data_IF_644129016466
#
_entry.id   IF_644129016466
#
_cell.length_a   1.000
_cell.length_b   1.000
_cell.length_c   1.000
_cell.angle_alpha   90.00
_cell.angle_beta   90.00
_cell.angle_gamma   90.00
#
_symmetry.space_group_name_H-M   'P 1'
#
loop_
_entity.id
_entity.type
_entity.pdbx_description
1 polymer ?
#
# COMPACT_ATOMS: atom_id res chain seq x y z
N UNK A 1 24.44 -40.39 76.77
CA UNK A 1 24.25 -38.98 77.06
C UNK A 1 23.72 -38.58 76.02
N UNK A 2 22.32 -38.87 75.14
CA UNK A 2 20.85 -38.34 75.09
C UNK A 2 21.11 -36.97 74.19
N UNK A 3 20.63 -37.94 73.15
CA UNK A 3 18.70 -37.52 72.64
C UNK A 3 18.81 -36.07 72.20
N UNK A 4 17.67 -36.58 70.97
CA UNK A 4 16.95 -37.09 69.67
C UNK A 4 16.47 -35.93 68.84
N UNK A 5 16.52 -36.28 67.68
CA UNK A 5 15.40 -36.21 66.22
C UNK A 5 14.71 -34.78 66.59
N UNK A 6 14.19 -34.03 65.12
CA UNK A 6 14.22 -34.54 63.96
C UNK A 6 13.33 -33.43 62.81
N UNK A 7 13.48 -33.53 61.62
CA UNK A 7 12.91 -33.26 60.24
C UNK A 7 12.16 -31.63 60.02
N UNK A 8 12.97 -31.47 58.43
CA UNK A 8 11.79 -31.11 57.98
C UNK A 8 11.81 -29.44 56.94
N UNK A 9 11.69 -28.89 56.12
CA UNK A 9 11.74 -27.95 55.60
C UNK A 9 10.36 -27.28 55.36
N UNK A 10 10.14 -25.56 55.15
CA UNK A 10 8.97 -25.53 54.44
C UNK A 10 9.04 -23.81 54.33
N UNK A 11 8.57 -23.52 53.09
CA UNK A 11 8.59 -22.41 52.25
C UNK A 11 7.78 -20.87 53.38
N UNK A 12 8.08 -19.94 53.63
CA UNK A 12 7.10 -18.88 54.24
C UNK A 12 7.27 -17.94 53.13
N UNK A 13 6.17 -17.51 53.22
CA UNK A 13 5.39 -16.63 52.49
C UNK A 13 5.80 -15.30 53.24
N UNK A 14 5.11 -14.12 52.20
CA UNK A 14 5.50 -12.97 52.95
C UNK A 14 3.87 -12.25 52.13
N UNK A 15 3.72 -11.76 53.23
CA UNK A 15 2.04 -10.76 53.25
C UNK A 15 1.84 -9.64 52.33
N UNK A 16 1.19 -9.66 52.01
CA UNK A 16 0.35 -8.58 51.44
C UNK A 16 -0.14 -6.75 52.41
N UNK A 17 0.53 -5.70 51.95
CA UNK A 17 -0.43 -4.31 52.40
C UNK A 17 0.36 -3.52 51.62
N UNK A 18 -0.09 -2.48 50.96
CA UNK A 18 -1.06 -1.87 50.12
C UNK A 18 -0.97 -1.15 48.71
N UNK A 19 -1.77 -1.18 47.96
CA UNK A 19 -2.47 -0.45 47.25
C UNK A 19 -1.51 0.84 46.39
N UNK A 20 -1.76 1.43 44.71
CA UNK A 20 -3.34 1.06 44.28
C UNK A 20 -2.97 0.49 42.62
N UNK A 21 -3.76 -0.66 42.61
CA UNK A 21 -4.63 -0.85 41.00
C UNK A 21 -4.66 0.38 40.41
N UNK A 22 -4.03 0.19 39.66
CA UNK A 22 -4.63 0.45 37.73
C UNK A 22 -5.63 0.12 37.54
N UNK A 23 -6.98 0.15 37.62
CA UNK A 23 -8.18 -0.11 37.72
C UNK A 23 -8.15 -0.30 35.99
N UNK A 24 -8.48 -0.92 35.26
CA UNK A 24 -8.66 -0.86 33.57
C UNK A 24 -10.12 -0.17 33.67
N UNK A 25 -9.91 0.63 33.58
CA UNK A 25 -11.50 1.58 33.31
C UNK A 25 -11.51 1.08 31.73
N UNK A 26 -12.42 0.35 31.41
CA UNK A 26 -13.30 0.14 29.95
C UNK A 26 -14.21 1.67 30.06
N UNK A 27 -13.56 2.70 29.01
CA UNK A 27 -13.93 3.80 28.21
C UNK A 27 -14.89 3.28 27.49
N UNK A 28 -16.56 3.65 28.08
CA UNK A 28 -17.66 3.45 27.12
C UNK A 28 -17.05 4.83 26.53
N UNK A 29 -16.92 4.97 24.92
CA UNK A 29 -17.09 5.93 24.12
C UNK A 29 -18.39 6.10 23.97
N UNK A 30 -18.90 7.01 24.71
CA UNK A 30 -20.60 7.24 24.57
C UNK A 30 -20.64 8.56 23.13
N UNK A 31 -21.55 8.57 22.48
CA UNK A 31 -21.88 10.01 21.62
C UNK A 31 -21.77 11.32 22.52
N UNK A 32 -21.53 12.48 22.00
CA UNK A 32 -21.01 14.09 22.59
C UNK A 32 -23.27 14.24 22.90
N UNK A 33 -23.57 14.20 24.17
CA UNK A 33 -25.03 14.75 24.51
C UNK A 33 -25.98 15.16 23.23
N UNK A 34 -25.11 16.25 22.20
CA UNK A 34 -26.16 16.29 21.21
C UNK A 34 -25.92 16.12 19.55
N UNK A 35 -25.23 14.23 20.37
CA UNK A 35 -25.32 13.98 18.82
C UNK A 35 -26.65 13.17 18.32
N UNK A 36 -26.98 13.58 17.14
CA UNK A 36 -28.24 13.18 16.53
C UNK A 36 -27.70 11.71 15.17
N UNK A 37 -27.63 10.95 15.49
CA UNK A 37 -27.17 9.52 14.61
C UNK A 37 -28.13 10.14 13.14
N UNK A 38 -27.10 10.61 11.78
CA UNK A 38 -27.23 10.45 10.69
C UNK A 38 -28.38 9.25 10.74
N UNK A 39 -29.77 9.69 9.46
CA UNK A 39 -30.50 8.52 9.20
C UNK A 39 -29.03 7.33 8.39
N UNK A 40 -29.63 6.31 8.49
CA UNK A 40 -28.62 5.24 7.35
C UNK A 40 -29.20 5.75 5.95
N UNK A 41 -28.16 6.18 4.98
CA UNK A 41 -28.91 5.96 4.09
C UNK A 41 -27.91 4.93 3.12
N UNK A 42 -28.47 4.34 2.30
CA UNK A 42 -27.16 3.43 1.30
C UNK A 42 -26.57 4.68 0.76
N UNK A 43 -25.46 4.02 0.51
CA UNK A 43 -23.83 4.67 -0.53
C UNK A 43 -24.69 5.21 -1.70
N UNK A 44 -25.02 6.34 -2.19
CA UNK A 44 -25.34 6.88 -3.41
C UNK A 44 -24.38 8.10 -3.39
N UNK A 45 -23.91 7.70 -4.97
CA UNK A 45 -23.34 8.69 -5.74
C UNK A 45 -23.92 9.89 -5.82
N UNK A 46 -23.21 10.73 -5.52
CA UNK A 46 -23.94 12.48 -5.37
C UNK A 46 -24.05 13.00 -7.01
N UNK A 47 -25.09 13.19 -7.01
CA UNK A 47 -25.41 13.33 -8.66
C UNK A 47 -24.50 14.32 -9.71
N UNK A 48 -24.14 15.17 -8.36
CA UNK A 48 -22.91 16.39 -9.31
C UNK A 48 -21.85 15.68 -9.34
N UNK A 49 -21.29 14.63 -8.98
CA UNK A 49 -20.24 14.07 -9.02
C UNK A 49 -20.14 13.12 -9.85
N UNK A 50 -21.04 12.47 -10.62
CA UNK A 50 -21.11 11.50 -12.20
C UNK A 50 -19.92 11.66 -13.04
N UNK A 51 -19.93 12.77 -13.54
CA UNK A 51 -18.66 13.19 -14.17
C UNK A 51 -17.12 12.89 -13.67
N UNK A 52 -17.22 13.24 -12.59
CA UNK A 52 -15.43 12.94 -11.59
C UNK A 52 -15.37 11.33 -11.46
N UNK A 53 -16.46 10.49 -10.85
CA UNK A 53 -16.43 9.33 -11.61
C UNK A 53 -16.33 8.32 -12.56
N UNK A 54 -17.16 8.96 -13.37
CA UNK A 54 -16.82 8.67 -15.01
C UNK A 54 -15.34 8.83 -15.42
N UNK A 55 -14.78 10.07 -15.00
CA UNK A 55 -13.32 10.39 -15.05
C UNK A 55 -12.27 9.71 -14.58
N UNK A 56 -12.83 8.82 -13.36
CA UNK A 56 -12.02 8.41 -12.85
C UNK A 56 -12.09 7.05 -13.10
N UNK A 57 -12.93 6.12 -13.90
CA UNK A 57 -12.65 4.94 -14.49
C UNK A 57 -12.33 5.25 -15.46
N UNK A 58 -11.37 6.00 -16.55
CA UNK A 58 -10.60 6.18 -17.74
C UNK A 58 -9.38 5.31 -17.36
N UNK A 59 -8.12 5.23 -16.05
CA UNK A 59 -7.38 4.36 -15.70
C UNK A 59 -7.79 3.11 -16.03
N UNK A 60 -8.70 2.59 -15.50
CA UNK A 60 -9.22 1.50 -14.83
C UNK A 60 -9.34 0.79 -16.88
N UNK A 61 -10.10 1.90 -17.94
CA UNK A 61 -10.18 1.30 -19.58
C UNK A 61 -8.88 1.61 -20.12
N UNK A 62 -8.16 2.28 -20.06
CA UNK A 62 -7.12 2.85 -20.89
C UNK A 62 -5.94 1.86 -20.37
N UNK A 63 -5.96 1.57 -19.50
CA UNK A 63 -4.35 0.91 -18.67
C UNK A 63 -5.31 -0.85 -19.08
N UNK A 64 -6.26 -0.91 -19.76
CA UNK A 64 -6.69 -2.69 -19.43
C UNK A 64 -6.35 -2.85 -18.30
N UNK A 65 -7.16 -2.15 -16.69
CA UNK A 65 -7.02 -2.87 -15.49
C UNK A 65 -5.44 -3.37 -15.23
N UNK A 66 -4.54 -2.96 -16.11
CA UNK A 66 -3.31 -3.12 -15.41
C UNK A 66 -2.83 -2.69 -14.24
N UNK A 67 -2.55 -3.02 -13.28
CA UNK A 67 -2.43 -2.69 -11.59
C UNK A 67 -3.42 -3.12 -10.87
N UNK A 68 -4.49 -3.65 -11.57
CA UNK A 68 -5.22 -3.80 -10.35
C UNK A 68 -5.02 -5.62 -9.70
N UNK A 69 -4.50 -6.32 -10.48
CA UNK A 69 -3.85 -7.34 -9.99
C UNK A 69 -2.49 -7.50 -10.02
N UNK A 70 -1.89 -7.64 -8.82
CA UNK A 70 -0.01 -8.41 -8.40
C UNK A 70 0.26 -9.24 -9.52
N UNK A 71 1.83 -9.38 -9.65
CA UNK A 71 2.38 -10.15 -9.84
C UNK A 71 2.23 -11.32 -9.32
N UNK A 72 1.93 -12.23 -10.77
CA UNK A 72 1.86 -13.84 -10.40
C UNK A 72 0.22 -14.03 -9.94
N UNK A 73 -0.65 -12.99 -9.76
CA UNK A 73 -2.09 -13.56 -9.10
C UNK A 73 -2.58 -14.36 -10.54
N UNK A 74 -3.09 -15.81 -9.36
CA UNK A 74 -3.21 -16.74 -10.26
C UNK A 74 -4.73 -16.88 -9.80
N UNK A 75 -6.16 -17.54 -10.75
CA UNK A 75 -7.26 -18.24 -10.21
C UNK A 75 -7.39 -19.25 -10.68
N UNK A 76 -8.14 -20.11 -9.37
CA UNK A 76 -8.63 -21.41 -9.47
C UNK A 76 -10.13 -21.54 -9.07
N UNK A 77 -10.69 -22.25 -9.67
CA UNK A 77 -12.62 -22.84 -9.11
C UNK A 77 -12.10 -23.84 -8.26
N UNK A 78 -12.76 -23.66 -7.31
CA UNK A 78 -12.61 -25.43 -6.52
C UNK A 78 -13.79 -25.40 -5.81
N UNK A 79 -14.35 -26.98 -5.22
CA UNK A 79 -15.31 -27.13 -5.21
C UNK A 79 -15.65 -27.11 -3.40
N UNK A 80 -17.13 -27.11 -3.20
CA UNK A 80 -17.46 -26.98 -2.14
C UNK A 80 -16.83 -27.59 -0.81
N UNK A 81 -16.46 -28.41 -0.84
CA UNK A 81 -15.85 -29.62 -0.12
C UNK A 81 -14.55 -29.41 -0.11
N UNK A 82 -13.68 -28.38 -0.89
CA UNK A 82 -12.15 -28.65 -0.65
C UNK A 82 -11.69 -26.77 -0.11
N UNK A 83 -12.17 -26.48 0.65
CA UNK A 83 -12.05 -25.31 1.46
C UNK A 83 -10.92 -25.22 2.37
N UNK A 84 -9.69 -25.27 2.17
CA UNK A 84 -8.58 -25.24 3.30
C UNK A 84 -9.24 -24.16 4.39
N UNK A 85 -8.90 -24.79 5.69
CA UNK A 85 -9.35 -23.91 6.77
C UNK A 85 -8.51 -22.65 7.46
N UNK A 86 -7.39 -22.88 6.34
CA UNK A 86 -6.57 -21.30 6.18
C UNK A 86 -6.13 -20.36 5.33
N UNK A 87 -6.65 -20.69 4.10
CA UNK A 87 -6.73 -19.73 2.86
C UNK A 87 -8.04 -19.23 2.49
N UNK A 88 -8.21 -18.15 2.07
CA UNK A 88 -8.86 -17.24 1.38
C UNK A 88 -9.44 -17.56 -0.02
N UNK A 89 -10.93 -17.74 0.50
CA UNK A 89 -11.77 -18.07 -1.07
C UNK A 89 -12.70 -17.06 -1.15
N UNK A 90 -12.76 -16.53 -2.49
CA UNK A 90 -13.63 -15.65 -3.01
C UNK A 90 -15.38 -16.69 -3.22
N UNK A 91 -16.40 -16.50 -2.48
CA UNK A 91 -17.26 -16.75 -2.59
C UNK A 91 -18.76 -15.89 -3.66
N UNK A 92 -18.87 -16.46 -4.61
CA UNK A 92 -20.21 -15.37 -5.31
C UNK A 92 -21.11 -16.05 -6.10
N UNK A 93 -22.67 -15.98 -5.72
CA UNK A 93 -23.32 -17.02 -6.92
C UNK A 93 -23.10 -18.47 -6.63
N UNK A 94 -22.77 -19.15 -5.53
CA UNK A 94 -22.18 -20.45 -5.63
C UNK A 94 -21.08 -20.99 -5.92
N UNK A 95 -20.20 -20.12 -7.09
CA UNK A 95 -19.28 -20.39 -7.23
C UNK A 95 -17.92 -20.05 -6.37
N UNK A 96 -16.28 -20.69 -5.78
CA UNK A 96 -15.61 -20.79 -4.84
C UNK A 96 -14.51 -20.44 -5.64
N UNK A 97 -13.79 -19.30 -5.72
CA UNK A 97 -12.50 -19.06 -6.49
C UNK A 97 -11.82 -18.85 -5.43
N UNK A 98 -10.57 -19.79 -5.81
CA UNK A 98 -9.68 -19.75 -4.77
C UNK A 98 -8.09 -18.88 -5.52
N UNK A 99 -7.83 -17.77 -4.55
CA UNK A 99 -7.07 -15.93 -5.46
C UNK A 99 -5.57 -16.85 -4.44
N UNK A 100 -3.99 -16.85 -5.54
CA UNK A 100 -2.90 -17.14 -4.98
C UNK A 100 -2.32 -16.06 -5.75
N UNK A 101 -1.06 -15.35 -4.96
CA UNK A 101 -0.19 -14.39 -5.71
C UNK A 101 1.17 -15.19 -5.35
N UNK A 102 1.84 -14.94 -6.23
CA UNK A 102 3.79 -15.26 -6.33
C UNK A 102 3.99 -13.81 -5.49
N UNK A 103 4.55 -13.51 -4.53
CA UNK A 103 4.84 -12.12 -3.92
C UNK A 103 6.48 -12.47 -4.37
N UNK A 104 7.29 -11.33 -4.98
CA UNK A 104 8.41 -11.12 -4.91
C UNK A 104 9.77 -10.49 -3.76
N UNK A 105 10.63 -10.47 -4.29
CA UNK A 105 11.38 -9.95 -2.88
C UNK A 105 11.30 -8.67 -2.82
N UNK A 106 11.18 -8.70 -1.22
CA UNK A 106 10.63 -7.21 -0.73
C UNK A 106 11.68 -6.41 -0.04
N UNK A 107 12.22 -5.11 -0.53
CA UNK A 107 13.17 -4.23 -0.25
C UNK A 107 13.02 -3.94 1.76
N UNK A 108 13.93 -3.89 2.44
CA UNK A 108 14.37 -4.14 3.83
C UNK A 108 13.50 -2.45 3.66
N UNK A 109 14.17 -1.45 3.11
CA UNK A 109 13.88 -0.17 3.51
C UNK A 109 12.91 0.77 1.75
N UNK A 110 12.16 1.22 2.41
CA UNK A 110 11.28 1.92 1.18
C UNK A 110 12.15 2.64 -0.04
N UNK A 111 11.93 2.44 -1.12
CA UNK A 111 12.02 2.88 -2.29
C UNK A 111 11.74 4.19 -2.50
N UNK A 112 13.14 5.34 -2.84
CA UNK A 112 12.37 6.54 -2.68
C UNK A 112 12.36 6.71 -3.91
N UNK A 113 10.93 7.23 -4.56
CA UNK A 113 10.42 7.48 -6.12
C UNK A 113 9.90 9.05 -6.01
N UNK A 114 10.82 9.83 -6.84
CA UNK A 114 10.63 11.24 -7.25
C UNK A 114 10.07 11.60 -8.41
N UNK A 115 8.51 12.01 -8.03
CA UNK A 115 8.05 11.62 -9.52
C UNK A 115 6.76 12.88 -9.38
N UNK A 116 6.05 12.95 -10.78
CA UNK A 116 4.95 13.69 -10.46
C UNK A 116 3.78 12.94 -11.43
N UNK A 117 2.05 13.48 -10.99
CA UNK A 117 1.05 12.79 -12.19
C UNK A 117 1.13 12.34 -13.07
N UNK A 118 1.77 12.98 -14.02
CA UNK A 118 1.98 12.59 -15.45
C UNK A 118 2.63 11.12 -15.99
N UNK A 119 3.70 10.63 -15.28
CA UNK A 119 4.26 9.72 -15.15
C UNK A 119 3.69 8.50 -14.09
N UNK A 120 2.48 7.91 -14.76
CA UNK A 120 2.05 7.12 -13.87
C UNK A 120 2.65 5.38 -13.78
N UNK A 121 3.14 5.25 -15.10
CA UNK A 121 4.05 3.82 -14.89
C UNK A 121 4.94 3.56 -14.18
N UNK A 122 5.83 4.34 -13.45
CA UNK A 122 6.22 3.83 -12.40
C UNK A 122 5.02 3.07 -11.00
N UNK A 123 4.28 3.81 -10.90
CA UNK A 123 3.77 3.87 -10.27
C UNK A 123 2.31 2.68 -10.36
N UNK A 124 2.59 1.96 -11.28
CA UNK A 124 2.12 1.02 -11.95
C UNK A 124 2.17 -0.24 -11.85
N UNK A 125 4.10 -0.19 -12.01
CA UNK A 125 5.10 -1.25 -11.50
C UNK A 125 5.17 -1.41 -10.41
N UNK A 126 5.04 -0.27 -9.41
CA UNK A 126 5.20 -0.68 -7.77
C UNK A 126 3.88 -1.01 -7.58
N UNK A 127 2.84 -1.15 -7.76
CA UNK A 127 1.45 -1.99 -7.61
C UNK A 127 1.15 -2.84 -8.41
N UNK A 128 1.85 -3.29 -9.06
CA UNK A 128 2.11 -4.52 -9.82
C UNK A 128 2.99 -5.28 -8.95
N UNK A 129 4.01 -4.87 -8.81
CA UNK A 129 4.58 -5.88 -7.73
C UNK A 129 4.41 -5.63 -6.30
N UNK A 130 3.58 -4.77 -6.05
CA UNK A 130 2.93 -4.88 -4.33
C UNK A 130 4.50 -4.39 -3.79
N UNK A 131 5.35 -3.25 -4.09
CA UNK A 131 6.01 -2.67 -3.18
C UNK A 131 6.14 -1.71 -2.45
N UNK A 132 6.36 -1.54 -1.52
CA UNK A 132 6.46 -0.67 0.04
C UNK A 132 7.43 0.55 -0.74
N UNK A 133 6.98 1.67 -1.33
CA UNK A 133 7.71 2.80 -1.95
C UNK A 133 7.46 4.18 -1.14
N UNK A 134 7.86 4.81 -1.05
CA UNK A 134 8.13 6.41 -0.32
C UNK A 134 8.32 7.72 -1.77
N UNK A 135 6.91 7.76 -2.06
CA UNK A 135 6.51 8.73 -3.05
C UNK A 135 6.89 10.29 -2.95
N UNK A 136 8.12 10.94 -3.38
CA UNK A 136 7.99 12.22 -3.39
C UNK A 136 7.26 12.90 -4.56
N UNK A 137 6.29 13.86 -4.34
CA UNK A 137 5.73 14.68 -5.04
C UNK A 137 5.98 15.89 -5.79
N UNK A 138 6.55 15.78 -6.83
CA UNK A 138 7.30 16.81 -7.78
C UNK A 138 6.81 17.89 -8.54
N UNK A 139 5.34 17.98 -8.99
CA UNK A 139 4.87 18.56 -9.45
C UNK A 139 5.45 20.03 -10.14
N UNK A 140 5.00 20.16 -11.08
CA UNK A 140 5.20 21.97 -11.83
C UNK A 140 5.52 22.77 -10.94
N UNK A 141 7.05 23.18 -11.03
CA UNK A 141 7.37 24.85 -9.83
C UNK A 141 7.48 24.63 -8.42
N UNK A 142 7.47 23.33 -7.60
CA UNK A 142 6.73 22.76 -6.51
C UNK A 142 8.74 23.33 -5.88
N UNK A 143 8.83 23.87 -4.71
CA UNK A 143 9.72 24.15 -4.02
C UNK A 143 10.53 23.02 -3.27
N UNK A 144 9.49 22.00 -3.26
CA UNK A 144 9.92 21.15 -2.03
C UNK A 144 10.96 20.09 -2.62
N UNK A 145 10.52 19.18 -3.23
CA UNK A 145 11.64 17.89 -3.31
C UNK A 145 12.26 18.29 -4.76
N UNK A 146 11.75 18.89 -5.88
CA UNK A 146 12.48 19.35 -7.15
C UNK A 146 14.09 19.78 -7.15
N UNK A 147 14.68 20.83 -6.38
CA UNK A 147 16.12 20.70 -5.79
C UNK A 147 16.34 19.66 -5.39
N UNK A 148 16.05 18.67 -4.29
CA UNK A 148 16.43 17.43 -3.89
C UNK A 148 17.42 16.59 -5.02
N UNK A 149 16.34 16.24 -6.22
CA UNK A 149 16.81 15.60 -7.36
C UNK A 149 17.61 16.29 -8.28
N UNK A 150 18.06 17.67 -8.28
CA UNK A 150 19.30 17.88 -8.82
C UNK A 150 20.26 17.79 -8.17
N UNK A 151 20.75 17.90 -6.56
CA UNK A 151 21.29 17.26 -5.69
C UNK A 151 21.80 16.40 -6.09
N UNK A 152 20.82 15.27 -5.83
CA UNK A 152 21.06 13.69 -6.45
C UNK A 152 21.08 13.13 -7.38
N UNK A 153 20.99 13.45 -8.95
CA UNK A 153 20.96 12.94 -10.22
C UNK A 153 21.75 14.17 -10.63
N UNK A 154 21.82 15.09 -10.26
CA UNK A 154 22.39 16.83 -11.50
C UNK A 154 21.48 16.80 -12.33
N UNK A 155 20.29 16.71 -12.64
CA UNK A 155 19.32 17.22 -13.19
C UNK A 155 17.76 17.37 -12.97
N UNK A 156 16.90 18.20 -13.12
CA UNK A 156 15.41 18.40 -12.82
C UNK A 156 14.93 16.98 -13.80
N UNK A 157 14.99 16.19 -13.71
CA UNK A 157 14.28 14.69 -15.24
C UNK A 157 13.51 14.31 -14.10
N UNK A 158 12.29 13.66 -14.41
CA UNK A 158 11.48 12.86 -13.28
C UNK A 158 10.78 12.03 -14.72
N UNK A 159 10.40 10.92 -14.24
CA UNK A 159 10.56 10.26 -12.80
C UNK A 159 12.28 10.12 -12.35
N UNK A 160 12.85 9.96 -10.86
CA UNK A 160 13.59 9.83 -10.69
C UNK A 160 13.70 8.85 -9.04
N UNK A 161 14.72 7.79 -9.13
CA UNK A 161 14.31 6.79 -8.36
C UNK A 161 15.62 6.83 -7.51
N UNK A 162 15.49 6.37 -6.15
CA UNK A 162 16.42 6.07 -5.48
C UNK A 162 16.69 4.60 -4.26
N UNK A 163 16.97 3.33 -4.92
CA UNK A 163 17.07 2.75 -3.81
C UNK A 163 18.24 2.49 -2.72
N UNK A 164 17.85 2.36 -1.51
CA UNK A 164 18.85 2.44 -0.53
C UNK A 164 19.25 1.15 0.21
N UNK A 165 18.63 0.23 -0.66
CA UNK A 165 18.86 -1.32 -0.59
C UNK A 165 20.03 -1.68 -1.32
N UNK A 166 20.33 -0.72 -2.26
CA UNK A 166 21.00 -1.23 -3.18
C UNK A 166 22.20 -0.61 -3.47
N UNK A 167 21.63 0.93 -3.17
CA UNK A 167 22.63 2.21 -3.53
C UNK A 167 22.77 2.50 -5.20
N UNK A 168 21.65 2.02 -5.72
CA UNK A 168 21.13 2.19 -6.97
C UNK A 168 20.31 3.68 -7.15
N UNK A 169 20.58 4.29 -7.95
CA UNK A 169 19.92 5.61 -7.90
C UNK A 169 19.70 5.89 -9.51
N UNK A 170 18.70 6.43 -10.36
CA UNK A 170 18.32 6.46 -12.16
C UNK A 170 17.62 6.99 -12.55
N UNK A 171 17.35 7.48 -13.63
CA UNK A 171 16.41 8.13 -14.34
C UNK A 171 15.97 7.10 -15.32
N UNK A 172 14.70 7.94 -16.35
CA UNK A 172 14.10 7.07 -17.46
C UNK A 172 13.46 6.03 -16.91
N UNK A 173 11.74 5.98 -16.98
CA UNK A 173 10.74 5.65 -16.79
C UNK A 173 10.95 3.56 -16.88
N UNK A 174 11.43 3.68 -18.34
CA UNK A 174 11.38 2.40 -18.55
C UNK A 174 12.73 1.75 -17.90
N UNK A 175 13.97 2.30 -17.80
CA UNK A 175 14.87 1.67 -16.90
C UNK A 175 14.52 1.41 -15.66
N UNK A 176 14.28 2.22 -14.79
CA UNK A 176 13.07 2.26 -13.45
C UNK A 176 12.51 0.93 -13.43
N UNK A 177 11.40 0.82 -14.46
CA UNK A 177 10.59 -0.49 -14.47
C UNK A 177 11.31 -1.70 -14.71
N UNK A 178 12.37 -2.02 -15.87
CA UNK A 178 13.27 -2.95 -15.82
C UNK A 178 14.11 -3.41 -14.51
N UNK A 179 14.74 -2.61 -13.64
CA UNK A 179 15.29 -2.58 -12.79
C UNK A 179 14.11 -2.83 -11.25
N UNK A 180 13.16 -2.59 -11.58
CA UNK A 180 12.09 -3.09 -10.44
C UNK A 180 11.39 -4.30 -10.63
N UNK A 181 11.22 -4.83 -11.88
CA UNK A 181 10.68 -6.16 -12.42
C UNK A 181 12.31 -7.40 -12.16
N UNK A 182 13.39 -6.43 -12.55
CA UNK A 182 14.41 -7.68 -12.63
C UNK A 182 14.84 -7.77 -10.74
N UNK A 183 14.88 -6.74 -9.99
CA UNK A 183 15.75 -6.60 -8.54
C UNK A 183 14.05 -7.66 -7.67
N UNK A 184 13.13 -7.41 -7.84
CA UNK A 184 11.70 -7.22 -6.62
C UNK A 184 10.63 -8.14 -7.56
N UNK A 185 10.79 -8.90 -8.82
CA UNK A 185 9.61 -9.10 -9.50
C UNK A 185 10.07 -10.47 -10.08
N UNK A 186 9.23 -10.93 -10.95
CA UNK A 186 9.92 -11.73 -11.56
C UNK A 186 10.79 -11.96 -12.90
N UNK A 187 11.53 -10.56 -13.43
CA UNK A 187 11.86 -10.55 -14.53
C UNK A 187 10.83 -9.73 -15.84
N UNK A 188 9.64 -10.58 -15.48
CA UNK A 188 8.65 -10.10 -16.82
C UNK A 188 8.34 -8.65 -16.70
N UNK A 189 8.40 -7.83 -17.95
CA UNK A 189 7.60 -6.83 -17.53
C UNK A 189 6.07 -6.68 -18.19
N UNK A 190 4.63 -6.58 -17.61
CA UNK A 190 3.86 -6.32 -18.44
C UNK A 190 3.60 -6.11 -20.03
N UNK A 191 2.80 -6.62 -20.14
CA UNK A 191 2.64 -5.86 -22.03
C UNK A 191 2.64 -4.47 -21.69
N UNK A 192 1.61 -3.97 -21.43
CA UNK A 192 1.25 -2.48 -21.12
C UNK A 192 2.10 -1.62 -20.77
N UNK A 193 3.43 -2.24 -19.96
CA UNK A 193 4.48 -1.39 -19.66
C UNK A 193 5.71 -1.39 -21.14
N UNK A 194 5.37 -2.50 -21.48
CA UNK A 194 6.80 -2.68 -22.68
C UNK A 194 6.51 -2.14 -23.91
N UNK A 195 4.93 -1.01 -24.25
CA UNK A 195 4.79 -0.79 -25.57
C UNK A 195 5.80 0.39 -25.93
N UNK A 196 6.56 1.15 -24.99
CA UNK A 196 6.73 2.42 -24.81
C UNK A 196 6.19 3.13 -25.12
N UNK A 197 5.92 4.05 -26.40
CA UNK A 197 5.21 5.04 -27.02
C UNK A 197 3.62 4.82 -26.77
N UNK A 198 3.04 3.50 -27.27
CA UNK A 198 1.16 2.98 -26.36
C UNK A 198 1.72 3.13 -24.91
N UNK A 199 2.40 2.72 -24.53
CA UNK A 199 2.58 3.12 -22.70
C UNK A 199 2.40 4.54 -22.39
N UNK A 200 3.18 5.48 -23.15
CA UNK A 200 2.55 6.39 -23.22
C UNK A 200 1.82 7.38 -23.82
N UNK A 201 0.96 7.03 -24.90
CA UNK A 201 -0.70 7.74 -25.00
C UNK A 201 -1.61 7.09 -24.40
N UNK A 202 -1.56 5.99 -23.52
CA UNK A 202 -2.58 5.13 -22.80
C UNK A 202 -2.26 5.93 -21.94
N UNK A 203 -1.18 5.95 -20.52
CA UNK A 203 -1.08 6.93 -19.59
C UNK A 203 -1.55 8.26 -20.15
N UNK A 204 -1.40 9.05 -20.88
CA UNK A 204 -1.84 10.04 -21.86
C UNK A 204 -3.64 10.15 -21.23
N UNK A 205 -4.11 9.31 -21.95
CA UNK A 205 -5.47 8.96 -22.20
C UNK A 205 -6.11 8.89 -20.81
N UNK A 206 -5.67 8.25 -19.58
CA UNK A 206 -6.12 8.04 -18.27
C UNK A 206 -6.37 8.77 -17.76
N UNK A 207 -5.15 9.95 -17.62
CA UNK A 207 -5.41 11.24 -17.34
C UNK A 207 -6.12 12.48 -17.53
N UNK A 208 -6.65 12.58 -18.75
CA UNK A 208 -7.65 13.17 -19.28
C UNK A 208 -8.92 13.27 -18.57
N UNK A 209 -9.12 12.94 -17.54
CA UNK A 209 -10.95 12.94 -16.48
C UNK A 209 -10.02 13.60 -15.48
N UNK A 210 -8.51 14.16 -15.20
CA UNK A 210 -8.27 15.16 -14.25
C UNK A 210 -8.06 16.81 -14.63
N UNK A 211 -7.71 16.91 -15.56
CA UNK A 211 -8.02 18.03 -16.14
C UNK A 211 -7.01 18.86 -15.20
N UNK A 212 -5.30 18.87 -15.56
CA UNK A 212 -4.36 19.34 -15.22
C UNK A 212 -4.30 19.47 -13.72
N UNK A 213 -5.07 18.58 -12.65
CA UNK A 213 -5.02 18.88 -11.49
C UNK A 213 -4.07 18.14 -11.08
N UNK A 214 -2.98 18.49 -9.61
CA UNK A 214 -1.62 17.96 -9.34
C UNK A 214 -0.62 18.46 -10.55
N UNK A 215 -0.51 18.56 -11.49
CA UNK A 215 0.51 19.05 -12.08
C UNK A 215 1.33 20.34 -11.91
N UNK A 216 0.66 21.36 -11.30
CA UNK A 216 1.01 22.33 -10.96
C UNK A 216 1.06 22.31 -9.69
N UNK A 217 2.09 23.04 -8.61
CA UNK A 217 2.39 23.40 -7.18
C UNK A 217 1.08 23.95 -6.96
N UNK A 218 0.67 23.62 -6.15
CA UNK A 218 -0.34 24.28 -4.89
C UNK A 218 0.43 24.72 -3.63
N UNK A 219 0.20 25.57 -3.15
CA UNK A 219 1.03 25.88 -1.91
C UNK A 219 0.16 24.93 -0.41
N UNK A 220 1.21 24.34 0.27
CA UNK A 220 0.53 23.37 0.65
C UNK A 220 1.87 22.99 1.97
N UNK A 221 0.94 22.83 3.29
CA UNK A 221 1.55 22.46 4.49
C UNK A 221 2.36 20.94 4.36
N UNK A 222 3.79 20.90 4.25
CA UNK A 222 4.43 20.05 4.35
C UNK A 222 3.73 18.69 5.80
N UNK A 223 3.55 18.03 5.86
CA UNK A 223 3.44 16.94 7.08
C UNK A 223 4.88 16.75 7.39
N UNK A 224 5.01 16.63 8.95
CA UNK A 224 6.06 16.42 9.92
C UNK A 224 6.29 15.34 9.17
N UNK A 225 5.20 14.08 9.27
CA UNK A 225 5.71 12.68 8.87
C UNK A 225 5.48 12.18 7.54
N UNK A 226 5.88 11.03 6.46
CA UNK A 226 5.68 10.74 5.69
C UNK A 226 4.17 10.16 5.75
N UNK A 227 2.89 10.22 4.69
CA UNK A 227 1.63 9.77 5.00
C UNK A 227 1.58 8.29 4.70
N UNK A 228 1.45 7.35 5.43
CA UNK A 228 0.90 6.07 4.61
C UNK A 228 -0.39 5.56 4.18
N UNK A 229 -0.23 5.69 2.72
CA UNK A 229 -1.16 5.79 2.09
C UNK A 229 -1.47 4.11 1.69
N UNK A 230 -2.81 3.44 1.74
CA UNK A 230 -2.73 2.23 1.86
C UNK A 230 -3.70 2.14 0.80
N UNK A 231 -3.15 1.57 -0.70
CA UNK A 231 -3.66 0.95 -1.49
C UNK A 231 -4.40 -0.31 -1.59
N UNK A 232 -5.64 -0.49 -2.13
CA UNK A 232 -6.07 -1.74 -2.43
C UNK A 232 -5.89 -2.19 -3.46
N UNK A 233 -4.56 -3.76 -3.22
CA UNK A 233 -5.16 -3.93 -4.47
C UNK A 233 -5.75 -5.20 -4.43
N UNK A 234 -5.99 -5.95 -5.84
CA UNK A 234 -6.72 -6.98 -6.29
C UNK A 234 -5.97 -8.30 -6.43
N UNK A 235 -5.97 -8.71 -5.00
CA UNK A 235 -5.17 -10.01 -4.58
C UNK A 235 -4.80 -10.61 -3.22
N UNK A 236 -4.72 -12.01 -2.94
CA UNK A 236 -4.69 -12.56 -1.91
C UNK A 236 -3.31 -12.04 -0.93
N UNK A 237 -3.61 -11.75 -0.11
CA UNK A 237 -3.11 -11.31 1.13
C UNK A 237 -2.50 -12.17 1.59
N UNK A 238 -0.91 -12.55 2.21
CA UNK A 238 -0.32 -13.35 2.48
C UNK A 238 -0.39 -12.95 4.07
N UNK A 239 -1.16 -12.97 4.84
CA UNK A 239 -1.24 -12.15 6.19
C UNK A 239 -0.52 -13.17 7.40
N UNK A 240 1.10 -12.40 7.11
CA UNK A 240 1.50 -12.74 8.51
C UNK A 240 2.15 -11.59 9.16
N UNK A 241 0.73 -10.96 9.82
CA UNK A 241 1.06 -10.41 10.69
C UNK A 241 2.02 -11.45 12.03
N UNK A 242 3.75 -10.90 12.05
CA UNK A 242 3.90 -10.69 13.47
C UNK A 242 3.06 -10.35 14.29
N UNK A 243 2.74 -11.06 15.47
CA UNK A 243 2.09 -10.57 16.87
C UNK A 243 3.15 -9.62 17.82
#
# INVERSE_FOLDING_TARGET
MSETENKTSTSVKTQQQDTPSTSTSSVSISPPSNFKPPEAKRFAIRSDKTFEILAASLPLFFRFATGVFVSGYSFSFVSKDEIPPNEYVFKLSGITVKETSKVGARPEKPIEIYEFERYFMVREIVAILDLDVLFYPCPRNSPNFRPKVVQLGGKQQFPYMVDPNTGVSMYESDDIIRYLVGKYGDGNIPLALSLGFLTSLTCGLSMLGRITKGTTYTPAKLPPQPLKLWAYEVGPKHLNYAS
#
